data_IF_197445880437
#
_entry.id   IF_197445880437
#
_cell.length_a   1.000
_cell.length_b   1.000
_cell.length_c   1.000
_cell.angle_alpha   90.00
_cell.angle_beta   90.00
_cell.angle_gamma   90.00
#
_symmetry.space_group_name_H-M   'P 1'
#
loop_
_entity.id
_entity.type
_entity.pdbx_description
1 polymer ?
#
# COMPACT_ATOMS: atom_id res chain seq x y z
N UNK A 1 -18.74 -5.23 54.29
CA UNK A 1 -20.13 -5.82 53.67
C UNK A 1 -20.81 -5.30 52.48
N UNK A 2 -20.29 -5.77 51.42
CA UNK A 2 -21.06 -4.94 49.93
C UNK A 2 -22.60 -4.17 50.31
N UNK A 3 -22.91 -2.91 50.07
CA UNK A 3 -23.50 -2.56 49.19
C UNK A 3 -24.97 -2.83 48.23
N UNK A 4 -25.53 -1.89 48.38
CA UNK A 4 -27.10 -1.59 47.85
C UNK A 4 -26.69 -1.38 46.57
N UNK A 5 -27.10 -1.50 45.61
CA UNK A 5 -27.35 -1.30 43.74
C UNK A 5 -28.55 -1.03 43.63
N UNK A 6 -28.56 0.07 42.99
CA UNK A 6 -30.60 -0.36 42.35
C UNK A 6 -30.89 -1.19 41.14
N UNK A 7 -32.04 -1.89 41.15
CA UNK A 7 -32.66 -2.24 39.98
C UNK A 7 -32.82 -1.48 38.45
N UNK A 8 -31.66 -1.69 37.43
CA UNK A 8 -32.21 -1.12 36.39
C UNK A 8 -33.16 -2.04 35.53
N UNK A 9 -33.55 -1.86 34.72
CA UNK A 9 -34.77 -2.47 33.81
C UNK A 9 -34.04 -3.20 32.91
N UNK A 10 -34.84 -4.42 32.59
CA UNK A 10 -34.00 -5.01 31.61
C UNK A 10 -35.03 -4.69 30.38
N UNK A 11 -34.78 -3.97 29.63
CA UNK A 11 -35.51 -4.02 27.95
C UNK A 11 -34.46 -3.35 26.88
N UNK A 12 -34.05 -4.51 26.28
CA UNK A 12 -33.40 -4.59 24.62
C UNK A 12 -32.76 -3.32 24.39
N UNK A 13 -31.69 -3.64 24.42
CA UNK A 13 -29.87 -3.07 23.58
C UNK A 13 -29.14 -4.55 23.23
N UNK A 14 -29.91 -5.65 22.42
CA UNK A 14 -29.30 -6.72 21.30
C UNK A 14 -29.07 -5.66 19.88
N UNK A 15 -28.41 -4.77 19.83
CA UNK A 15 -28.33 -4.46 18.37
C UNK A 15 -26.78 -5.12 18.45
N UNK A 16 -26.44 -5.89 17.73
CA UNK A 16 -25.40 -5.97 16.89
C UNK A 16 -23.50 -5.58 16.89
N UNK A 17 -22.81 -6.58 17.21
CA UNK A 17 -21.59 -6.78 16.62
C UNK A 17 -21.68 -6.31 15.06
N UNK A 18 -21.04 -5.26 14.47
CA UNK A 18 -20.65 -4.87 13.39
C UNK A 18 -19.28 -4.05 13.51
N UNK A 19 -18.25 -5.29 14.19
CA UNK A 19 -16.73 -4.72 14.40
C UNK A 19 -16.70 -4.72 12.50
N UNK A 20 -16.85 -3.45 12.27
CA UNK A 20 -16.23 -3.41 10.92
C UNK A 20 -14.66 -3.31 11.02
N UNK A 21 -14.49 -4.96 10.17
CA UNK A 21 -13.38 -4.65 9.83
C UNK A 21 -12.77 -3.49 9.16
N UNK A 22 -11.69 -2.26 10.15
CA UNK A 22 -11.55 -1.06 9.11
C UNK A 22 -10.52 -2.12 7.82
N UNK A 23 -11.13 -1.88 6.71
CA UNK A 23 -10.43 -2.53 5.26
C UNK A 23 -9.38 -1.67 4.88
N UNK A 24 -8.26 -2.88 5.60
CA UNK A 24 -6.77 -2.98 5.34
C UNK A 24 -6.00 -2.71 4.25
N UNK A 25 -6.70 -1.98 3.09
CA UNK A 25 -6.43 -1.61 1.61
C UNK A 25 -5.77 -0.57 1.72
N UNK A 26 -5.44 0.48 2.15
CA UNK A 26 -4.63 1.65 2.37
C UNK A 26 -3.48 1.38 2.52
N UNK A 27 -2.89 0.42 3.58
CA UNK A 27 -1.65 0.32 3.61
C UNK A 27 -0.22 -0.44 2.95
N UNK A 28 -1.56 -1.53 1.99
CA UNK A 28 -0.64 -2.07 1.08
C UNK A 28 -0.35 -1.32 -0.46
N UNK A 29 -0.82 -0.21 -0.83
CA UNK A 29 -0.86 0.82 -1.63
C UNK A 29 -0.02 1.99 -1.61
N UNK A 30 0.64 1.92 0.29
CA UNK A 30 1.46 3.05 -0.45
C UNK A 30 2.85 2.86 -0.65
N UNK A 31 3.43 4.24 -0.96
CA UNK A 31 4.78 4.39 -1.72
C UNK A 31 5.57 3.30 -1.08
N UNK A 32 5.99 3.61 0.56
CA UNK A 32 6.64 3.19 1.57
C UNK A 32 6.42 1.42 0.93
N UNK A 33 5.12 1.10 1.24
CA UNK A 33 4.74 -0.49 1.63
C UNK A 33 5.07 -1.01 0.22
N UNK A 34 4.92 -0.23 -1.07
CA UNK A 34 5.61 -0.79 -2.12
C UNK A 34 7.30 -0.99 -2.14
N UNK A 35 7.87 0.06 -2.07
CA UNK A 35 9.07 0.28 -2.17
C UNK A 35 10.17 -0.29 -0.89
N UNK A 36 9.50 -1.05 0.09
CA UNK A 36 10.36 -1.88 1.61
C UNK A 36 9.87 -2.77 1.18
N UNK A 37 8.35 -2.68 1.95
CA UNK A 37 7.44 -4.30 2.13
C UNK A 37 6.93 -5.39 1.24
N UNK A 38 6.57 -4.80 0.05
CA UNK A 38 5.62 -5.70 -0.27
C UNK A 38 6.24 -6.62 -1.26
N UNK A 39 6.16 -8.09 -1.06
CA UNK A 39 7.21 -8.86 -1.66
C UNK A 39 7.54 -9.17 -2.79
N UNK A 40 5.96 -8.90 -4.03
CA UNK A 40 6.23 -9.18 -4.93
C UNK A 40 7.49 -8.16 -5.80
N UNK A 41 8.20 -7.23 -5.37
CA UNK A 41 9.45 -6.78 -5.49
C UNK A 41 10.52 -6.91 -5.12
N UNK A 42 10.25 -8.15 -4.40
CA UNK A 42 11.89 -8.13 -3.21
C UNK A 42 12.94 -9.06 -4.57
N UNK A 43 12.55 -9.64 -5.20
CA UNK A 43 13.74 -9.89 -6.44
C UNK A 43 14.69 -8.30 -6.93
N UNK A 44 13.61 -7.39 -7.47
CA UNK A 44 14.05 -6.16 -7.94
C UNK A 44 14.82 -5.53 -6.79
N UNK A 45 14.42 -5.39 -5.69
CA UNK A 45 14.91 -4.49 -4.16
C UNK A 45 16.34 -4.88 -3.87
N UNK A 46 16.51 -6.92 -4.14
CA UNK A 46 17.57 -7.25 -3.82
C UNK A 46 18.74 -7.00 -5.01
N UNK A 47 18.20 -7.06 -5.84
CA UNK A 47 19.11 -6.54 -6.94
C UNK A 47 19.82 -4.85 -7.09
N UNK A 48 18.95 -3.94 -6.79
CA UNK A 48 18.92 -2.98 -6.27
C UNK A 48 19.75 -2.56 -5.55
N UNK A 49 19.78 -2.94 -4.28
CA UNK A 49 20.85 -3.31 -3.29
C UNK A 49 22.02 -3.99 -3.50
N UNK A 50 21.87 -4.58 -4.40
CA UNK A 50 23.58 -5.05 -4.61
C UNK A 50 24.40 -4.08 -5.39
N UNK A 51 23.70 -3.61 -6.13
CA UNK A 51 24.31 -2.16 -6.93
C UNK A 51 24.64 -0.97 -6.33
N UNK A 52 24.05 -0.66 -5.40
CA UNK A 52 24.01 0.27 -4.16
C UNK A 52 25.18 -0.11 -3.55
N UNK A 53 25.45 -1.10 -2.90
CA UNK A 53 25.94 -2.21 -2.21
C UNK A 53 25.96 -1.67 -1.01
N UNK A 54 24.53 -1.63 -0.46
CA UNK A 54 24.05 -1.44 0.68
C UNK A 54 22.07 -1.48 0.70
N UNK A 55 21.82 -1.70 1.80
CA UNK A 55 20.59 -1.80 2.16
C UNK A 55 19.59 -0.31 1.79
N UNK A 56 18.64 0.10 1.21
CA UNK A 56 18.04 1.17 0.82
C UNK A 56 16.78 0.89 2.18
N UNK A 57 16.97 2.28 2.94
CA UNK A 57 15.67 2.07 3.92
C UNK A 57 15.25 3.02 3.61
N UNK A 58 13.72 3.85 4.26
CA UNK A 58 13.10 5.10 4.03
C UNK A 58 13.84 6.37 4.20
N UNK A 59 15.09 5.90 5.29
CA UNK A 59 15.58 6.94 6.18
C UNK A 59 16.61 7.31 4.86
N UNK A 60 17.69 6.63 4.18
CA UNK A 60 18.90 6.20 3.68
C UNK A 60 18.80 6.50 2.34
N UNK A 61 17.40 6.49 1.51
CA UNK A 61 17.37 6.25 0.42
C UNK A 61 17.39 7.53 -0.48
N UNK A 62 17.18 8.46 0.08
CA UNK A 62 17.40 10.00 -0.64
C UNK A 62 18.94 10.37 -0.61
N UNK A 63 19.84 9.70 0.34
CA UNK A 63 21.53 9.96 0.69
C UNK A 63 21.65 9.35 -0.26
N UNK A 64 20.89 7.67 -0.73
CA UNK A 64 21.79 7.25 -1.55
C UNK A 64 21.78 7.55 -2.94
N UNK A 65 20.75 8.17 -3.49
CA UNK A 65 20.34 8.51 -4.74
C UNK A 65 21.01 9.77 -4.88
N UNK A 66 21.22 10.99 -3.65
CA UNK A 66 22.52 11.70 -3.75
C UNK A 66 23.95 11.57 -4.51
N UNK A 67 24.32 10.28 -3.82
CA UNK A 67 25.50 10.09 -3.81
C UNK A 67 26.23 10.28 -4.94
N UNK A 68 25.60 9.05 -5.82
CA UNK A 68 26.29 9.53 -7.04
C UNK A 68 25.16 9.06 -8.14
N UNK A 69 25.60 9.26 -9.57
CA UNK A 69 25.03 8.75 -10.91
C UNK A 69 24.25 7.51 -10.95
N UNK A 70 24.97 6.52 -10.76
CA UNK A 70 25.12 5.15 -10.33
C UNK A 70 24.24 4.29 -9.40
N UNK A 71 24.20 5.42 -8.74
CA UNK A 71 23.19 4.70 -7.16
C UNK A 71 21.77 5.25 -7.50
N UNK A 72 21.75 6.63 -8.23
CA UNK A 72 20.18 7.21 -8.99
C UNK A 72 20.10 6.28 -9.85
N UNK A 73 21.22 5.68 -11.00
CA UNK A 73 20.45 4.69 -12.27
C UNK A 73 20.24 3.59 -11.24
N UNK A 74 20.45 2.86 -10.59
CA UNK A 74 20.51 1.68 -9.63
C UNK A 74 19.04 1.90 -8.98
N UNK A 75 18.41 2.83 -8.49
CA UNK A 75 17.39 3.18 -7.73
C UNK A 75 15.87 3.06 -8.90
N UNK A 76 16.41 3.96 -10.09
CA UNK A 76 15.61 4.30 -10.93
C UNK A 76 15.32 3.15 -11.96
N UNK A 77 16.09 2.66 -12.27
CA UNK A 77 15.91 1.07 -13.08
C UNK A 77 14.84 0.18 -11.80
N UNK A 78 14.94 0.33 -10.67
CA UNK A 78 14.30 -0.49 -9.94
C UNK A 78 12.50 0.55 -9.84
N UNK A 79 12.44 1.33 -9.82
CA UNK A 79 11.03 2.68 -9.69
C UNK A 79 10.16 1.70 -11.28
N UNK A 80 11.14 1.64 -12.24
CA UNK A 80 10.86 1.37 -13.54
C UNK A 80 10.21 0.03 -13.59
N UNK A 81 10.94 -1.36 -13.15
CA UNK A 81 10.06 -2.64 -13.05
C UNK A 81 8.79 -2.53 -12.08
N UNK A 82 9.09 -1.74 -10.84
CA UNK A 82 7.75 -1.40 -9.80
C UNK A 82 6.56 -0.77 -10.50
N UNK A 83 6.91 -0.19 -11.36
CA UNK A 83 5.30 1.02 -11.87
C UNK A 83 5.35 0.10 -13.69
N UNK A 84 6.07 -0.86 -14.09
CA UNK A 84 5.50 -1.80 -15.15
C UNK A 84 5.02 -2.68 -14.64
N UNK A 85 5.42 -3.89 -13.56
CA UNK A 85 4.17 -4.63 -12.75
C UNK A 85 3.28 -4.58 -11.87
N UNK A 86 3.49 -2.83 -11.36
CA UNK A 86 2.54 -2.46 -10.83
C UNK A 86 0.87 -2.82 -11.44
N UNK A 87 -0.07 -3.59 -11.53
CA UNK A 87 -1.02 -3.71 -12.11
C UNK A 87 -2.15 -2.23 -12.17
N UNK A 88 -2.85 -1.85 -13.47
CA UNK A 88 -3.36 -0.51 -13.44
C UNK A 88 -5.16 -1.24 -12.73
N UNK A 89 -4.75 -0.82 -11.58
CA UNK A 89 -6.21 -1.25 -10.67
C UNK A 89 -7.24 -0.19 -11.03
N UNK A 90 -6.20 1.40 -11.53
CA UNK A 90 -7.33 2.47 -12.12
C UNK A 90 -7.14 2.36 -13.30
N UNK A 91 -7.07 1.43 -14.09
CA UNK A 91 -7.46 1.63 -15.72
C UNK A 91 -8.76 1.45 -16.23
N UNK A 92 -9.69 0.84 -15.46
CA UNK A 92 -10.86 0.37 -15.55
C UNK A 92 -11.85 1.50 -15.19
N UNK A 93 -11.62 2.78 -15.11
CA UNK A 93 -13.04 3.91 -15.17
C UNK A 93 -12.87 4.70 -15.88
N UNK A 94 -12.12 5.07 -17.63
CA UNK A 94 -11.81 6.00 -18.76
C UNK A 94 -12.32 5.17 -19.95
N UNK A 95 -12.44 4.29 -19.70
CA UNK A 95 -12.79 3.59 -21.64
C UNK A 95 -13.95 2.77 -21.83
N UNK A 96 -14.75 2.53 -20.58
CA UNK A 96 -16.11 1.95 -20.74
C UNK A 96 -16.85 3.06 -21.23
N UNK A 97 -16.87 3.96 -21.11
CA UNK A 97 -18.06 4.98 -21.23
C UNK A 97 -18.84 5.39 -22.58
N UNK A 98 -17.66 5.14 -23.68
CA UNK A 98 -17.80 6.13 -25.31
C UNK A 98 -17.72 4.93 -25.96
N UNK A 99 -18.37 3.78 -26.38
CA UNK A 99 -18.57 3.57 -27.60
C UNK A 99 -19.89 2.48 -27.94
N UNK A 100 -20.92 2.58 -26.68
CA UNK A 100 -22.39 1.97 -26.45
C UNK A 100 -22.92 3.28 -27.00
N UNK A 101 -22.67 4.04 -27.19
CA UNK A 101 -23.55 5.71 -27.54
C UNK A 101 -23.43 6.01 -28.58
N UNK A 102 -23.12 5.43 -29.53
CA UNK A 102 -22.66 5.89 -31.25
C UNK A 102 -22.75 5.45 -32.44
N UNK A 103 -23.53 3.90 -32.20
CA UNK A 103 -24.26 3.55 -32.70
C UNK A 103 -25.61 2.76 -33.26
N UNK A 104 -26.76 3.96 -32.44
CA UNK A 104 -27.92 3.99 -33.00
C UNK A 104 -28.23 4.36 -34.41
#
# INVERSE_FOLDING_TARGET
MVQALPVWNKKSQQSNMHHVPENNSEQDDTAEHILFNYHSYQEERTEMNRRIGQTATTENLISIILASEERWQAVENFFKAVIKKKPLKDADLGTKLRLDSVMK
#
